data_IF_973412065502
#
_entry.id   IF_973412065502
#
_cell.length_a   1.000
_cell.length_b   1.000
_cell.length_c   1.000
_cell.angle_alpha   90.00
_cell.angle_beta   90.00
_cell.angle_gamma   90.00
#
_symmetry.space_group_name_H-M   'P 1'
#
loop_
_entity.id
_entity.type
_entity.pdbx_description
1 polymer ?
#
# COMPACT_ATOMS: atom_id res chain seq x y z
N UNK A 1 13.53 26.17 -20.97
CA UNK A 1 12.46 25.81 -20.07
C UNK A 1 13.26 25.86 -19.07
N UNK A 2 13.03 26.15 -17.83
CA UNK A 2 13.42 26.54 -16.49
C UNK A 2 12.68 25.55 -15.65
N UNK A 3 13.17 24.17 -15.36
CA UNK A 3 12.13 23.13 -14.13
C UNK A 3 13.29 23.51 -13.23
N UNK A 4 11.62 24.66 -11.98
CA UNK A 4 12.31 24.26 -10.92
C UNK A 4 13.00 23.68 -9.85
N UNK A 5 13.59 23.50 -9.35
CA UNK A 5 14.26 22.25 -8.59
C UNK A 5 13.17 21.87 -8.04
N UNK A 6 12.76 20.38 -7.66
CA UNK A 6 11.98 20.11 -6.87
C UNK A 6 12.49 19.89 -5.33
N UNK A 7 11.95 20.51 -4.19
CA UNK A 7 12.53 21.02 -3.15
C UNK A 7 11.86 19.51 -2.32
N UNK A 8 13.05 18.54 -2.41
CA UNK A 8 13.08 17.36 -1.43
C UNK A 8 12.50 17.69 0.37
N UNK A 9 12.52 18.70 0.86
CA UNK A 9 11.90 19.28 1.68
C UNK A 9 10.13 19.03 1.80
N UNK A 10 9.76 19.63 0.66
CA UNK A 10 8.52 19.30 1.06
C UNK A 10 7.44 18.04 1.26
N UNK A 11 8.00 17.21 0.54
CA UNK A 11 7.78 15.87 0.36
C UNK A 11 7.87 14.90 1.25
N UNK A 12 9.04 15.17 2.43
CA UNK A 12 9.46 14.81 3.81
C UNK A 12 7.88 15.24 4.89
N UNK A 13 7.56 16.30 4.71
CA UNK A 13 6.85 17.15 5.37
C UNK A 13 5.39 16.38 5.33
N UNK A 14 5.11 16.28 3.91
CA UNK A 14 3.63 15.56 3.64
C UNK A 14 3.53 13.92 4.01
N UNK A 15 4.84 13.67 4.31
CA UNK A 15 4.62 12.12 4.70
C UNK A 15 4.63 11.70 6.15
N UNK A 16 5.19 12.69 6.88
CA UNK A 16 4.93 12.04 8.31
C UNK A 16 4.08 13.50 8.96
N UNK A 17 3.03 13.78 8.27
CA UNK A 17 1.67 14.32 9.13
C UNK A 17 1.89 15.89 9.92
N UNK A 18 2.92 16.46 9.81
CA UNK A 18 3.36 17.59 10.37
C UNK A 18 2.59 19.05 9.28
N UNK A 19 1.45 18.90 9.52
CA UNK A 19 0.55 20.23 9.16
C UNK A 19 1.15 21.50 9.15
N UNK A 20 1.42 22.01 8.06
CA UNK A 20 1.14 23.50 8.18
C UNK A 20 0.17 23.17 7.19
N UNK A 21 -1.18 23.73 7.96
CA UNK A 21 -2.32 24.11 7.47
C UNK A 21 -2.90 24.91 6.14
N UNK A 22 -1.94 24.02 5.07
CA UNK A 22 -1.97 24.07 3.37
C UNK A 22 -3.65 23.55 3.39
N UNK A 23 -4.41 24.28 3.29
CA UNK A 23 -5.77 24.04 2.90
C UNK A 23 -5.59 22.80 1.62
N UNK A 24 -6.11 22.13 1.76
CA UNK A 24 -6.09 20.63 0.87
C UNK A 24 -6.75 21.26 -0.61
N UNK A 25 -6.31 21.21 -1.68
CA UNK A 25 -6.48 21.42 -3.03
C UNK A 25 -7.78 20.97 -3.50
N UNK A 26 -8.01 19.62 -2.63
CA UNK A 26 -9.17 18.88 -2.87
C UNK A 26 -10.26 18.95 -2.12
N UNK A 27 -11.70 18.68 -2.82
CA UNK A 27 -12.57 18.70 -1.93
C UNK A 27 -13.69 17.93 -1.59
N UNK A 28 -14.00 17.87 -0.27
CA UNK A 28 -14.43 16.90 0.80
C UNK A 28 -15.00 15.85 0.29
N UNK A 29 -15.74 16.07 -1.52
CA UNK A 29 -16.63 14.82 -2.03
C UNK A 29 -14.95 14.30 -2.54
N UNK A 30 -13.93 15.17 -3.44
CA UNK A 30 -13.33 14.31 -3.83
C UNK A 30 -12.58 13.15 -3.05
N UNK A 31 -11.84 13.56 -1.93
CA UNK A 31 -11.53 12.91 -0.81
C UNK A 31 -12.33 11.48 -0.44
N UNK A 32 -13.82 11.65 -0.35
CA UNK A 32 -14.43 10.59 -0.51
C UNK A 32 -14.38 9.88 -1.42
N UNK A 33 -14.72 10.38 -2.65
CA UNK A 33 -14.32 9.68 -4.15
C UNK A 33 -13.21 8.53 -4.18
N UNK A 34 -12.21 9.10 -3.81
CA UNK A 34 -10.98 8.32 -3.75
C UNK A 34 -10.30 7.11 -2.54
N UNK A 35 -10.92 7.95 -0.84
CA UNK A 35 -11.47 6.74 -0.22
C UNK A 35 -12.36 5.86 -0.55
N UNK A 36 -13.80 5.79 -1.22
CA UNK A 36 -14.71 4.94 -1.71
C UNK A 36 -14.02 4.09 -2.91
N UNK A 37 -13.28 4.48 -3.75
CA UNK A 37 -12.17 3.56 -4.40
C UNK A 37 -11.20 3.09 -3.96
N UNK A 38 -10.79 3.72 -3.25
CA UNK A 38 -9.62 2.83 -2.53
C UNK A 38 -10.31 1.51 -1.35
N UNK A 39 -11.18 1.86 -0.81
CA UNK A 39 -12.23 0.75 -0.12
C UNK A 39 -12.82 -0.30 -0.89
N UNK A 40 -13.39 -0.05 -2.08
CA UNK A 40 -13.62 -0.66 -3.28
C UNK A 40 -12.38 -1.92 -3.77
N UNK A 41 -11.55 -1.17 -4.13
CA UNK A 41 -10.07 -2.11 -4.61
C UNK A 41 -9.28 -2.99 -3.00
N UNK A 42 -9.86 -2.57 -2.39
CA UNK A 42 -9.57 -3.15 -0.93
C UNK A 42 -10.44 -4.67 -0.94
N UNK A 43 -11.43 -4.31 -1.27
CA UNK A 43 -12.91 -5.32 -0.92
C UNK A 43 -12.60 -6.17 -2.07
N UNK A 44 -12.43 -5.60 -2.91
CA UNK A 44 -12.27 -6.47 -4.37
C UNK A 44 -11.20 -7.72 -3.87
N UNK A 45 -9.99 -7.03 -3.56
CA UNK A 45 -8.42 -8.33 -3.63
C UNK A 45 -8.82 -9.20 -2.08
N UNK A 46 -9.70 -8.44 -0.99
CA UNK A 46 -10.17 -9.32 0.24
C UNK A 46 -10.95 -10.46 -0.50
N UNK A 47 -12.07 -9.80 -1.67
CA UNK A 47 -13.39 -11.07 -2.04
C UNK A 47 -12.08 -11.97 -3.19
N UNK A 48 -11.26 -11.66 -4.09
CA UNK A 48 -10.46 -12.76 -4.53
C UNK A 48 -9.89 -13.53 -3.70
N UNK A 49 -8.94 -13.34 -2.73
CA UNK A 49 -8.32 -13.93 -1.82
C UNK A 49 -8.96 -14.64 -1.14
N UNK A 50 -10.09 -14.63 -0.75
CA UNK A 50 -11.47 -15.25 -0.01
C UNK A 50 -11.84 -16.56 -0.66
N UNK A 51 -12.04 -16.15 -2.09
CA UNK A 51 -12.32 -17.46 -3.08
C UNK A 51 -11.01 -17.93 -3.47
N UNK A 52 -10.22 -18.06 -3.49
CA UNK A 52 -8.77 -18.48 -3.63
C UNK A 52 -9.03 -19.58 -2.31
N UNK A 53 -9.14 -19.05 -0.96
CA UNK A 53 -8.74 -19.94 0.23
C UNK A 53 -10.61 -20.87 0.16
N UNK A 54 -11.13 -21.12 -1.15
CA UNK A 54 -12.49 -21.70 -1.21
C UNK A 54 -13.47 -21.41 -0.16
N UNK A 55 -13.63 -19.62 0.36
CA UNK A 55 -14.89 -19.48 0.78
C UNK A 55 -15.74 -18.69 -0.47
N UNK A 56 -17.13 -19.00 0.69
CA UNK A 56 -17.95 -18.86 -0.33
C UNK A 56 -18.51 -17.24 0.09
N UNK A 57 -18.51 -16.52 -1.25
CA UNK A 57 -18.92 -14.87 -1.10
C UNK A 57 -20.14 -14.50 -1.19
N UNK A 58 -21.35 -15.93 -1.19
CA UNK A 58 -22.70 -15.52 -0.87
C UNK A 58 -23.03 -14.88 0.15
N UNK A 59 -24.02 -13.82 0.21
CA UNK A 59 -23.94 -12.73 1.51
C UNK A 59 -24.52 -13.29 2.77
N UNK A 60 -25.26 -14.93 2.65
CA UNK A 60 -25.71 -15.85 3.27
C UNK A 60 -24.85 -16.22 4.13
N UNK A 61 -23.72 -16.40 3.92
CA UNK A 61 -22.51 -17.35 4.61
C UNK A 61 -21.27 -16.65 4.89
N UNK A 62 -21.35 -15.66 4.30
CA UNK A 62 -20.34 -14.10 4.42
C UNK A 62 -20.24 -13.88 5.93
N UNK A 63 -21.52 -13.66 6.63
CA UNK A 63 -21.80 -13.30 8.03
C UNK A 63 -21.45 -14.55 9.12
N UNK A 64 -21.62 -16.08 8.45
CA UNK A 64 -21.19 -17.37 8.90
C UNK A 64 -19.98 -17.20 9.06
N UNK A 65 -19.04 -16.86 7.84
CA UNK A 65 -17.74 -17.13 7.67
C UNK A 65 -17.02 -15.98 8.91
N UNK A 66 -17.18 -14.93 9.44
CA UNK A 66 -16.81 -13.84 9.88
C UNK A 66 -16.79 -14.39 11.31
N UNK A 67 -18.28 -14.64 11.56
CA UNK A 67 -17.67 -15.95 13.35
C UNK A 67 -16.73 -16.69 13.31
N UNK A 68 -16.11 -17.62 12.17
CA UNK A 68 -15.35 -18.68 12.18
C UNK A 68 -13.70 -18.13 11.80
N UNK A 69 -13.13 -16.88 12.44
CA UNK A 69 -11.99 -16.06 12.02
C UNK A 69 -11.13 -16.30 11.04
N UNK A 70 -12.06 -15.79 9.94
CA UNK A 70 -11.39 -15.98 8.60
C UNK A 70 -11.00 -14.52 8.29
N UNK A 71 -11.38 -13.16 9.23
CA UNK A 71 -10.94 -11.86 9.45
C UNK A 71 -9.34 -12.77 9.93
N UNK A 72 -8.88 -13.10 11.02
CA UNK A 72 -7.88 -13.64 11.77
C UNK A 72 -6.74 -14.48 10.58
N UNK A 73 -7.30 -15.43 9.82
CA UNK A 73 -6.32 -15.87 9.04
C UNK A 73 -5.98 -14.79 7.37
N UNK A 74 -6.83 -14.41 7.06
CA UNK A 74 -6.92 -13.64 6.31
C UNK A 74 -5.48 -12.17 7.02
N UNK A 75 -5.65 -12.11 8.01
CA UNK A 75 -4.86 -10.74 8.52
C UNK A 75 -2.94 -11.93 9.21
N UNK A 76 -3.57 -12.36 9.14
CA UNK A 76 -2.17 -13.05 9.78
C UNK A 76 -1.07 -14.01 8.66
N UNK A 77 -1.35 -13.72 7.79
CA UNK A 77 -0.40 -14.54 6.45
C UNK A 77 -0.25 -12.84 5.85
N UNK A 78 0.90 -12.44 6.21
CA UNK A 78 2.33 -11.78 5.65
C UNK A 78 1.69 -11.41 4.04
N UNK A 79 2.08 -12.90 3.43
CA UNK A 79 2.05 -12.85 1.89
C UNK A 79 0.36 -12.33 1.25
N UNK A 80 -0.60 -11.91 2.29
CA UNK A 80 -1.87 -11.81 1.94
C UNK A 80 -2.19 -10.46 2.34
N UNK A 81 -0.99 -9.51 2.76
CA UNK A 81 -1.10 -7.69 2.89
C UNK A 81 -1.42 -7.76 1.42
N UNK A 82 0.05 -8.15 0.91
CA UNK A 82 0.61 -7.41 -0.24
C UNK A 82 -0.47 -7.46 -1.43
N UNK A 83 -1.62 -8.52 -1.45
CA UNK A 83 -3.14 -8.54 -2.77
C UNK A 83 -3.37 -7.18 -2.23
N UNK A 84 -3.84 -7.20 -0.90
CA UNK A 84 -5.04 -6.21 -0.55
C UNK A 84 -4.22 -4.94 -0.82
N UNK A 85 -2.70 -4.55 -0.61
CA UNK A 85 -2.31 -3.28 -0.25
C UNK A 85 -1.57 -2.78 -2.18
N UNK A 86 -1.78 -3.46 -2.60
CA UNK A 86 -2.11 -3.58 -4.44
C UNK A 86 -3.55 -3.24 -4.89
N UNK A 87 -4.86 -3.86 -4.72
CA UNK A 87 -5.59 -3.53 -4.59
C UNK A 87 -5.83 -2.29 -3.90
N UNK A 88 -5.71 -1.94 -3.15
CA UNK A 88 -5.75 -0.31 -2.61
C UNK A 88 -5.52 0.79 -3.22
N UNK A 89 -4.43 0.57 -3.67
CA UNK A 89 -3.52 1.58 -4.37
C UNK A 89 -3.86 1.84 -5.70
N UNK A 90 -4.53 0.48 -6.53
CA UNK A 90 -4.93 0.67 -7.67
C UNK A 90 -6.65 1.15 -7.35
N UNK A 91 -6.87 0.83 -6.35
CA UNK A 91 -8.71 1.27 -6.25
C UNK A 91 -8.09 3.28 -5.89
N UNK A 92 -7.58 3.47 -5.03
CA UNK A 92 -6.77 5.08 -5.58
C UNK A 92 -6.37 5.64 -6.46
N UNK A 93 -5.72 5.32 -6.96
CA UNK A 93 -5.49 5.21 -8.54
C UNK A 93 -6.49 5.86 -9.69
N UNK A 94 -7.58 4.85 -9.05
CA UNK A 94 -8.40 5.16 -10.36
C UNK A 94 -9.92 6.05 -9.77
N UNK A 95 -9.70 6.19 -8.35
CA UNK A 95 -10.16 7.29 -7.61
C UNK A 95 -9.81 8.55 -8.05
N UNK A 96 -8.47 8.83 -7.85
CA UNK A 96 -7.60 9.73 -8.36
C UNK A 96 -7.59 10.31 -9.72
N UNK A 97 -7.88 9.42 -10.89
CA UNK A 97 -8.53 9.37 -12.43
C UNK A 97 -9.74 10.14 -12.74
N UNK A 98 -10.69 9.79 -11.84
CA UNK A 98 -12.32 10.35 -11.44
C UNK A 98 -11.99 11.56 -11.26
N UNK A 99 -11.47 12.13 -10.03
CA UNK A 99 -11.30 13.60 -9.42
C UNK A 99 -10.75 14.42 -11.09
N UNK A 100 -9.11 13.85 -11.04
CA UNK A 100 -8.58 15.12 -12.00
C UNK A 100 -7.67 14.09 -13.31
N UNK A 101 -9.12 14.42 -14.66
CA UNK A 101 -8.88 13.82 -15.64
C UNK A 101 -7.37 14.87 -16.25
N UNK A 102 -7.11 15.77 -15.89
CA UNK A 102 -5.80 16.25 -16.56
C UNK A 102 -4.69 15.85 -16.92
N UNK A 103 -4.31 14.71 -18.67
CA UNK A 103 -3.64 14.09 -18.72
C UNK A 103 -1.72 14.17 -18.51
N UNK A 104 -1.85 15.69 -17.87
CA UNK A 104 -0.11 16.34 -17.26
C UNK A 104 0.08 15.31 -16.14
N UNK A 105 -0.76 15.02 -14.91
CA UNK A 105 -0.93 14.32 -13.84
C UNK A 105 -0.85 12.93 -13.80
N UNK A 106 -1.05 12.32 -14.85
CA UNK A 106 -1.36 10.71 -15.07
C UNK A 106 -0.33 9.90 -14.81
N UNK A 107 0.64 10.78 -15.36
CA UNK A 107 2.28 10.59 -15.29
C UNK A 107 2.64 10.36 -13.42
N UNK A 108 2.31 11.60 -13.11
CA UNK A 108 2.48 11.62 -11.62
C UNK A 108 1.89 10.45 -10.49
N UNK A 109 0.47 10.35 -10.99
CA UNK A 109 -0.55 8.97 -10.30
C UNK A 109 0.34 8.12 -10.41
N UNK A 110 0.57 7.58 -11.48
CA UNK A 110 1.33 6.29 -11.73
C UNK A 110 2.21 5.99 -11.25
N UNK A 111 3.22 7.38 -10.91
CA UNK A 111 4.16 6.93 -10.28
C UNK A 111 4.45 6.74 -8.67
N UNK A 112 3.13 7.61 -8.36
CA UNK A 112 3.00 7.53 -6.37
C UNK A 112 2.17 5.78 -6.65
N UNK A 113 1.31 5.62 -7.26
CA UNK A 113 0.66 4.35 -6.98
C UNK A 113 1.46 3.21 -6.94
N UNK A 114 2.85 3.15 -7.61
CA UNK A 114 3.92 2.41 -7.76
C UNK A 114 4.88 2.44 -6.90
N UNK A 115 5.04 3.27 -5.98
CA UNK A 115 5.82 3.77 -4.81
C UNK A 115 5.07 3.54 -3.78
N UNK A 116 3.40 3.49 -4.33
CA UNK A 116 2.54 3.04 -2.67
C UNK A 116 2.91 1.31 -2.76
N UNK A 117 2.61 0.49 -3.85
CA UNK A 117 2.57 -0.73 -3.48
C UNK A 117 4.46 -0.96 -3.30
N UNK A 118 5.18 -0.67 -3.33
CA UNK A 118 6.43 -1.27 -3.29
C UNK A 118 6.75 -0.55 -1.62
N UNK A 119 5.99 0.49 -1.48
CA UNK A 119 6.04 0.86 -0.14
C UNK A 119 5.56 -0.02 1.43
N UNK A 120 4.11 -0.75 0.77
CA UNK A 120 3.78 -2.09 1.40
C UNK A 120 4.41 -2.92 0.83
N UNK A 121 4.63 -3.61 -0.81
CA UNK A 121 5.33 -5.22 -0.50
C UNK A 121 6.55 -5.70 0.29
N UNK A 122 7.46 -4.63 -0.14
CA UNK A 122 8.90 -4.51 0.07
C UNK A 122 9.27 -5.02 1.55
N UNK A 123 9.07 -4.01 2.21
CA UNK A 123 9.32 -4.01 3.75
C UNK A 123 8.39 -5.04 4.73
N UNK A 124 7.18 -5.70 3.74
CA UNK A 124 6.77 -7.02 4.49
C UNK A 124 7.66 -8.47 3.98
N UNK A 125 7.85 -8.37 2.76
CA UNK A 125 9.04 -9.12 2.72
C UNK A 125 9.75 -9.38 2.77
N UNK A 126 10.61 -8.07 3.04
CA UNK A 126 11.97 -7.85 4.02
C UNK A 126 12.25 -8.45 5.35
N UNK A 127 10.88 -7.91 6.04
CA UNK A 127 10.50 -8.39 7.42
C UNK A 127 9.85 -10.65 8.05
N UNK A 128 9.22 -10.90 6.83
CA UNK A 128 9.25 -11.97 6.63
C UNK A 128 10.66 -13.06 6.66
N UNK A 129 11.50 -12.22 5.38
CA UNK A 129 13.05 -13.19 5.34
C UNK A 129 13.77 -12.54 6.41
N UNK A 130 13.65 -11.83 6.55
CA UNK A 130 14.66 -11.98 7.90
C UNK A 130 14.32 -12.09 9.27
N UNK A 131 12.68 -12.19 9.51
CA UNK A 131 12.49 -12.87 11.25
C UNK A 131 12.67 -14.20 10.99
N UNK A 132 12.07 -14.96 9.76
CA UNK A 132 12.04 -15.99 9.38
C UNK A 132 14.00 -16.73 9.65
N UNK A 133 14.75 -15.94 9.08
CA UNK A 133 16.44 -16.32 8.88
C UNK A 133 16.72 -16.18 10.55
N UNK A 134 16.64 -15.03 11.15
CA UNK A 134 16.99 -15.05 12.49
C UNK A 134 16.40 -15.84 13.30
N UNK A 135 15.07 -16.66 13.44
CA UNK A 135 14.58 -17.40 14.44
C UNK A 135 15.43 -18.37 14.42
N UNK A 136 16.49 -18.88 14.12
CA UNK A 136 17.57 -19.89 14.28
C UNK A 136 18.41 -19.43 15.83
N UNK A 137 18.41 -17.98 15.81
CA UNK A 137 19.55 -17.61 16.75
C UNK A 137 17.95 -17.23 18.17
N UNK A 138 16.90 -17.40 18.00
CA UNK A 138 16.21 -17.14 19.40
C UNK A 138 15.33 -16.35 19.33
N UNK A 139 13.90 -15.68 19.85
CA UNK A 139 13.37 -14.93 19.99
C UNK A 139 13.89 -13.65 19.62
N UNK A 140 14.28 -13.57 20.68
CA UNK A 140 15.63 -11.86 20.45
C UNK A 140 15.71 -11.63 19.20
N UNK A 141 16.63 -12.39 18.92
CA UNK A 141 17.28 -11.96 17.34
C UNK A 141 15.94 -12.10 16.06
N UNK A 142 14.77 -12.99 16.35
CA UNK A 142 13.89 -12.82 15.34
C UNK A 142 13.33 -11.58 15.47
N UNK A 143 13.38 -10.81 16.32
CA UNK A 143 12.43 -9.54 16.86
C UNK A 143 13.26 -8.36 16.54
N UNK A 144 14.55 -8.29 16.59
CA UNK A 144 15.94 -7.67 15.70
C UNK A 144 15.99 -7.62 14.30
N UNK A 145 15.82 -9.05 13.65
CA UNK A 145 15.46 -9.03 12.19
C UNK A 145 14.42 -8.51 12.06
N UNK A 146 12.90 -8.84 12.21
CA UNK A 146 11.59 -7.97 11.98
C UNK A 146 12.21 -6.38 11.93
N UNK A 147 12.32 -6.11 12.98
CA UNK A 147 12.58 -4.83 13.01
C UNK A 147 13.65 -3.80 11.96
N UNK A 148 15.29 -4.94 11.49
CA UNK A 148 15.75 -4.65 10.62
C UNK A 148 15.14 -4.76 9.58
N UNK A 149 14.42 -5.64 9.10
CA UNK A 149 13.47 -5.79 7.37
C UNK A 149 12.44 -5.01 7.21
N UNK A 150 11.86 -4.46 8.39
CA UNK A 150 10.68 -3.17 8.17
C UNK A 150 12.04 -1.98 7.69
N UNK A 151 13.61 -1.45 8.66
CA UNK A 151 14.31 -0.10 7.74
C UNK A 151 14.70 -0.59 6.99
N UNK A 152 15.62 -1.86 6.73
CA UNK A 152 16.18 -1.98 5.15
C UNK A 152 15.16 -1.87 4.35
N UNK A 153 13.34 -2.90 4.48
CA UNK A 153 13.11 -2.59 3.36
C UNK A 153 12.38 -1.75 3.08
N UNK A 154 12.17 -0.78 4.00
CA UNK A 154 11.70 0.74 3.65
C UNK A 154 12.32 1.54 2.27
N UNK A 155 14.04 1.30 2.85
CA UNK A 155 15.15 1.98 2.08
C UNK A 155 15.24 1.37 0.76
N UNK A 156 14.70 -0.41 0.72
CA UNK A 156 14.73 -1.10 -0.59
C UNK A 156 13.76 -0.50 -1.34
N UNK A 157 12.44 -0.45 -0.83
CA UNK A 157 11.26 -0.11 -1.59
C UNK A 157 11.79 1.46 -2.08
N UNK A 158 11.99 2.27 -1.69
CA UNK A 158 12.61 3.57 -2.18
C UNK A 158 13.22 3.76 -3.43
N UNK A 159 14.75 2.73 -2.89
CA UNK A 159 15.52 2.71 -4.15
C UNK A 159 15.05 1.95 -5.21
N UNK A 160 14.26 0.84 -5.24
CA UNK A 160 13.63 -0.09 -6.38
C UNK A 160 12.79 0.89 -7.17
N UNK A 161 11.69 1.35 -5.95
CA UNK A 161 10.60 2.08 -7.29
C UNK A 161 10.98 3.45 -7.51
N UNK A 162 11.89 3.97 -7.31
CA UNK A 162 12.51 5.15 -7.93
C UNK A 162 13.05 4.33 -9.13
N UNK A 163 13.88 3.88 -9.09
CA UNK A 163 14.42 3.02 -10.43
C UNK A 163 13.48 2.96 -11.33
N UNK A 164 12.59 2.10 -10.85
CA UNK A 164 11.75 1.07 -11.64
C UNK A 164 10.48 2.42 -11.87
N UNK A 165 9.98 3.43 -11.97
CA UNK A 165 9.81 4.54 -12.29
C UNK A 165 10.62 5.64 -12.74
N UNK A 166 11.72 5.79 -13.00
CA UNK A 166 12.75 6.50 -13.82
C UNK A 166 13.05 5.29 -15.11
N UNK A 167 12.46 3.85 -15.20
CA UNK A 167 12.85 2.94 -16.11
C UNK A 167 11.31 3.27 -17.26
N UNK A 168 10.35 3.59 -16.51
CA UNK A 168 8.94 3.14 -16.86
C UNK A 168 8.45 4.69 -17.75
N UNK A 169 8.53 5.65 -17.09
CA UNK A 169 8.22 7.03 -17.32
C UNK A 169 9.38 8.21 -17.59
#
# INVERSE_FOLDING_TARGET
MNVAPINFNDNVKQSFGLSDKKKSMYSKTDRAIVASMTALGTAASCAILAKRAGYSLKPSRMFKNIKNSYLSKVVYHDEQVIPIGIGSALGGLAGGYMIDKNPANRTAKRRETIMQIGNVSIPILTVDFLSKKCKKYGKVAQACGAIGGIIGGVYLANFAMNKLNDLLF
#
